data_IF_719667096706
#
_entry.id   IF_719667096706
#
_cell.length_a   1.000
_cell.length_b   1.000
_cell.length_c   1.000
_cell.angle_alpha   90.00
_cell.angle_beta   90.00
_cell.angle_gamma   90.00
#
_symmetry.space_group_name_H-M   'P 1'
#
loop_
_entity.id
_entity.type
_entity.pdbx_description
1 polymer ?
#
# COMPACT_ATOMS: atom_id res chain seq x y z
N UNK A 1 25.82 64.65 25.42
CA UNK A 1 25.16 64.82 24.43
C UNK A 1 24.45 63.44 24.89
N UNK A 2 22.67 63.56 24.82
CA UNK A 2 21.85 62.72 25.44
C UNK A 2 21.75 61.37 25.10
N UNK A 3 21.55 60.38 25.72
CA UNK A 3 20.96 58.85 25.58
C UNK A 3 19.08 58.93 24.98
N UNK A 4 19.10 58.17 24.43
CA UNK A 4 18.18 57.40 23.97
C UNK A 4 17.74 56.45 24.18
N UNK A 5 16.90 55.75 24.95
CA UNK A 5 16.55 54.51 25.69
C UNK A 5 15.29 54.37 24.40
N UNK A 6 15.18 52.89 23.79
CA UNK A 6 13.65 52.33 23.70
C UNK A 6 12.93 51.04 24.53
N UNK A 7 12.05 51.29 24.84
CA UNK A 7 11.38 50.37 26.10
C UNK A 7 9.87 50.69 25.07
N UNK A 8 9.51 49.79 24.80
CA UNK A 8 8.18 49.49 24.54
C UNK A 8 7.84 47.88 25.10
N UNK A 9 6.88 47.78 25.33
CA UNK A 9 6.22 46.52 26.00
C UNK A 9 5.52 45.22 25.40
N UNK A 10 5.73 44.00 26.32
CA UNK A 10 5.17 42.45 25.60
C UNK A 10 3.18 43.06 25.30
N UNK A 11 3.25 42.26 23.72
CA UNK A 11 2.31 41.50 23.54
C UNK A 11 1.52 39.99 23.80
N UNK A 12 0.17 39.85 24.52
CA UNK A 12 -0.55 39.31 25.33
C UNK A 12 -0.79 37.77 24.56
N UNK A 13 -0.65 37.11 25.51
CA UNK A 13 -1.37 35.73 26.07
C UNK A 13 -2.71 36.11 25.35
N UNK A 14 -3.00 34.91 24.53
CA UNK A 14 -4.71 34.65 23.68
C UNK A 14 -4.92 33.68 25.03
N UNK A 15 -5.53 33.47 25.54
CA UNK A 15 -6.01 31.97 27.02
C UNK A 15 -7.69 31.92 25.77
N UNK A 16 -7.74 30.25 25.39
CA UNK A 16 -9.07 30.15 24.90
C UNK A 16 -9.71 29.75 25.86
N UNK A 17 -10.93 29.72 26.20
CA UNK A 17 -11.94 29.88 27.53
C UNK A 17 -12.64 28.48 26.46
N UNK A 18 -12.93 27.30 26.93
CA UNK A 18 -14.16 26.48 26.54
C UNK A 18 -15.34 26.84 27.41
N UNK A 19 -16.30 26.74 26.96
CA UNK A 19 -17.97 26.65 27.11
C UNK A 19 -18.04 25.13 28.22
N UNK A 20 -18.06 25.11 29.66
CA UNK A 20 -19.11 24.33 30.16
C UNK A 20 -20.25 24.90 30.07
N UNK A 21 -21.49 23.97 29.43
CA UNK A 21 -22.93 24.44 29.64
C UNK A 21 -23.28 23.12 30.57
N UNK A 22 -24.42 23.65 31.25
CA UNK A 22 -24.67 23.36 32.45
C UNK A 22 -25.93 22.05 32.35
N UNK A 23 -25.93 21.34 33.67
CA UNK A 23 -27.21 20.67 34.07
C UNK A 23 -29.03 21.06 33.92
N UNK A 24 -29.82 19.89 34.25
CA UNK A 24 -30.39 19.97 34.58
C UNK A 24 -32.21 19.62 33.76
N UNK A 25 -33.54 19.15 34.34
CA UNK A 25 -33.64 18.37 35.54
C UNK A 25 -34.37 17.34 35.27
N UNK A 26 -35.04 16.33 36.39
CA UNK A 26 -34.95 15.17 36.87
C UNK A 26 -36.61 14.92 36.01
N UNK A 27 -37.44 14.00 35.72
CA UNK A 27 -38.77 13.68 36.15
C UNK A 27 -38.89 12.18 36.52
N UNK A 28 -39.40 12.14 37.66
CA UNK A 28 -39.40 10.75 38.51
C UNK A 28 -40.69 10.41 38.37
N UNK A 29 -41.47 9.49 37.86
CA UNK A 29 -42.73 8.91 37.75
C UNK A 29 -42.77 7.39 38.23
N UNK A 30 -42.91 6.80 39.73
CA UNK A 30 -43.41 5.36 39.38
C UNK A 30 -44.53 5.01 39.08
N UNK A 31 -44.92 4.07 38.87
CA UNK A 31 -46.21 2.69 38.75
C UNK A 31 -45.85 1.52 38.73
N UNK A 32 -46.32 0.64 39.46
CA UNK A 32 -46.30 -0.45 39.47
C UNK A 32 -47.36 -1.26 38.33
N UNK A 33 -46.83 -2.45 38.16
CA UNK A 33 -46.96 -4.04 37.78
C UNK A 33 -48.80 -4.46 37.72
N UNK A 34 -49.15 -4.70 36.84
CA UNK A 34 -49.58 -5.85 37.15
C UNK A 34 -49.47 -6.91 36.05
N UNK A 35 -48.88 -8.19 36.22
CA UNK A 35 -48.51 -9.16 34.76
C UNK A 35 -50.10 -10.17 34.66
N UNK A 36 -51.07 -10.23 33.59
CA UNK A 36 -50.96 -12.17 33.51
C UNK A 36 -50.30 -12.72 32.00
N UNK A 37 -50.40 -14.14 32.04
CA UNK A 37 -50.78 -14.55 30.86
C UNK A 37 -49.56 -14.71 29.86
N UNK A 38 -49.04 -16.20 29.85
CA UNK A 38 -48.60 -17.12 29.47
C UNK A 38 -49.31 -17.30 27.77
N UNK A 39 -48.70 -17.41 26.37
CA UNK A 39 -48.89 -18.48 25.44
C UNK A 39 -47.24 -18.41 25.11
N UNK A 40 -47.57 -20.13 24.91
CA UNK A 40 -46.35 -20.77 24.52
C UNK A 40 -46.36 -20.13 22.89
N UNK A 41 -45.10 -19.96 22.55
CA UNK A 41 -44.76 -20.21 21.07
C UNK A 41 -43.51 -20.19 21.20
N UNK A 42 -42.42 -21.45 20.99
CA UNK A 42 -41.31 -21.66 20.56
C UNK A 42 -40.48 -20.64 19.54
N UNK A 43 -39.72 -19.91 20.50
CA UNK A 43 -38.70 -18.99 19.29
C UNK A 43 -37.56 -19.97 19.73
N UNK A 44 -36.85 -20.56 18.85
CA UNK A 44 -35.43 -21.12 18.78
C UNK A 44 -34.23 -19.87 19.07
N UNK A 45 -33.61 -20.03 20.32
CA UNK A 45 -32.93 -18.78 20.11
C UNK A 45 -31.52 -18.79 19.86
N UNK A 46 -31.06 -18.41 18.92
CA UNK A 46 -29.88 -18.14 18.02
C UNK A 46 -28.90 -17.19 19.07
N UNK A 47 -28.26 -17.48 19.22
CA UNK A 47 -27.06 -16.75 19.69
C UNK A 47 -26.48 -15.90 18.96
N UNK A 48 -26.32 -14.50 19.42
CA UNK A 48 -25.98 -13.30 18.27
C UNK A 48 -23.88 -14.06 18.34
N UNK A 49 -23.95 -14.42 16.93
CA UNK A 49 -22.75 -14.52 15.90
C UNK A 49 -21.99 -12.89 16.15
N UNK A 50 -21.30 -12.77 17.39
CA UNK A 50 -20.16 -11.68 17.25
C UNK A 50 -19.26 -11.87 15.85
N UNK A 51 -19.62 -11.65 14.91
CA UNK A 51 -18.87 -11.67 13.84
C UNK A 51 -17.44 -10.74 14.27
N UNK A 52 -16.31 -11.13 14.91
CA UNK A 52 -15.29 -10.39 14.78
C UNK A 52 -14.76 -10.60 13.07
N UNK A 53 -14.62 -9.20 12.86
CA UNK A 53 -13.89 -9.07 11.71
C UNK A 53 -12.33 -9.06 11.89
N UNK A 54 -11.96 -10.44 12.22
CA UNK A 54 -10.34 -11.01 12.04
C UNK A 54 -10.33 -10.68 10.59
N UNK A 55 -9.16 -9.60 10.63
CA UNK A 55 -8.55 -9.33 9.81
C UNK A 55 -7.14 -9.85 9.67
N UNK A 56 -7.84 -11.18 9.21
CA UNK A 56 -6.91 -12.19 8.88
C UNK A 56 -6.09 -11.22 7.59
N UNK A 57 -5.11 -11.00 7.43
CA UNK A 57 -3.68 -10.51 7.29
C UNK A 57 -3.34 -12.28 6.83
N UNK A 58 -3.36 -12.55 5.11
CA UNK A 58 -3.21 -13.99 4.67
C UNK A 58 -1.96 -12.99 3.94
N UNK A 59 -0.69 -13.22 4.96
CA UNK A 59 0.63 -13.47 4.28
C UNK A 59 0.53 -14.96 4.39
N UNK A 60 0.00 -15.53 3.25
CA UNK A 60 0.42 -17.02 2.74
C UNK A 60 1.97 -16.95 2.51
N UNK A 61 2.73 -18.03 2.81
CA UNK A 61 3.89 -18.32 1.83
C UNK A 61 3.65 -18.86 0.80
N UNK A 62 5.06 -18.55 -0.72
CA UNK A 62 4.96 -19.13 -2.11
C UNK A 62 3.72 -19.79 -2.57
N UNK A 63 3.60 -18.60 -3.44
CA UNK A 63 2.51 -19.20 -4.71
C UNK A 63 3.03 -18.52 -6.31
N UNK A 64 4.06 -18.60 -6.38
CA UNK A 64 4.76 -18.43 -7.46
C UNK A 64 4.23 -18.53 -8.75
N UNK A 65 3.23 -18.65 -9.07
CA UNK A 65 2.38 -19.61 -10.39
C UNK A 65 3.23 -19.17 -11.91
N UNK A 66 3.53 -19.90 -12.64
CA UNK A 66 4.48 -18.84 -13.91
C UNK A 66 2.77 -18.24 -14.90
N UNK A 67 2.62 -17.40 -14.36
CA UNK A 67 1.63 -16.69 -14.97
C UNK A 67 1.80 -14.80 -14.80
N UNK A 68 2.74 -14.11 -15.05
CA UNK A 68 2.74 -12.93 -15.08
C UNK A 68 2.69 -12.18 -16.35
N UNK A 69 2.27 -11.25 -16.08
CA UNK A 69 1.75 -10.43 -16.92
C UNK A 69 2.82 -9.48 -17.94
N UNK A 70 3.09 -10.64 -18.90
CA UNK A 70 4.37 -10.29 -19.67
C UNK A 70 4.63 -9.29 -20.90
N UNK A 71 3.75 -8.37 -20.48
CA UNK A 71 3.83 -7.02 -21.17
C UNK A 71 4.26 -5.73 -20.56
N UNK A 72 3.74 -5.77 -18.75
CA UNK A 72 3.50 -4.85 -17.78
C UNK A 72 4.67 -5.07 -17.30
N UNK A 73 4.72 -6.34 -17.17
CA UNK A 73 6.43 -6.70 -16.37
C UNK A 73 7.84 -6.48 -17.54
N UNK A 74 7.57 -6.33 -18.61
CA UNK A 74 8.83 -6.06 -19.84
C UNK A 74 8.99 -4.91 -19.58
N UNK A 75 8.02 -3.61 -19.25
CA UNK A 75 8.02 -2.14 -19.47
C UNK A 75 8.71 -1.95 -17.73
N UNK A 76 8.25 -2.58 -16.80
CA UNK A 76 8.81 -2.45 -15.27
C UNK A 76 9.74 -2.64 -15.45
N UNK A 77 10.20 -4.23 -16.01
CA UNK A 77 12.28 -3.96 -16.21
C UNK A 77 12.60 -3.50 -16.62
N UNK A 78 12.24 -2.76 -18.12
CA UNK A 78 13.33 -1.53 -18.66
C UNK A 78 12.97 -0.33 -17.67
N UNK A 79 12.02 -0.25 -16.77
CA UNK A 79 11.86 0.96 -16.29
C UNK A 79 13.02 0.68 -14.88
N UNK A 80 12.76 0.11 -14.02
CA UNK A 80 13.46 -1.04 -13.27
C UNK A 80 15.37 -0.66 -13.47
N UNK A 81 15.49 -1.29 -15.02
CA UNK A 81 17.00 -1.20 -15.24
C UNK A 81 17.49 0.14 -15.52
N UNK A 82 16.59 1.22 -15.99
CA UNK A 82 16.97 2.46 -16.06
C UNK A 82 17.37 2.75 -14.77
N UNK A 83 16.62 3.10 -13.48
CA UNK A 83 16.36 3.57 -12.65
C UNK A 83 17.79 2.69 -12.24
N UNK A 84 17.91 1.84 -11.79
CA UNK A 84 19.57 1.07 -11.22
C UNK A 84 20.80 1.89 -11.95
N UNK A 85 20.40 1.87 -13.35
CA UNK A 85 21.90 2.32 -13.99
C UNK A 85 22.13 3.74 -13.61
N UNK A 86 20.67 4.94 -13.38
CA UNK A 86 20.92 6.14 -13.11
C UNK A 86 21.07 5.91 -11.38
N UNK A 87 20.88 5.32 -10.70
CA UNK A 87 21.36 5.57 -9.33
C UNK A 87 23.48 4.78 -8.96
N UNK A 88 23.63 3.82 -9.76
CA UNK A 88 24.41 3.41 -9.85
C UNK A 88 25.44 4.48 -10.30
N UNK A 89 24.88 5.34 -11.42
CA UNK A 89 25.97 6.41 -12.70
C UNK A 89 25.66 7.58 -11.53
N UNK A 90 24.58 7.81 -10.75
CA UNK A 90 24.43 8.96 -9.79
C UNK A 90 25.54 9.04 -9.01
N UNK A 91 26.19 7.83 -8.27
CA UNK A 91 26.41 6.87 -6.75
C UNK A 91 28.00 7.09 -7.07
N UNK A 92 28.57 6.79 -8.61
CA UNK A 92 29.34 6.60 -9.17
C UNK A 92 30.19 8.51 -9.27
N UNK A 93 28.93 9.24 -9.53
CA UNK A 93 29.67 10.34 -9.88
C UNK A 93 29.84 11.15 -8.34
N UNK A 94 28.99 11.08 -7.27
CA UNK A 94 29.09 11.24 -6.04
C UNK A 94 30.28 10.65 -5.37
N UNK A 95 30.01 9.67 -5.44
CA UNK A 95 32.26 8.83 -5.20
C UNK A 95 33.12 10.09 -5.71
N UNK A 96 33.22 10.14 -7.53
CA UNK A 96 34.13 10.74 -7.73
C UNK A 96 34.36 12.05 -7.46
N UNK A 97 33.32 12.80 -7.48
CA UNK A 97 32.96 13.99 -6.50
C UNK A 97 33.22 14.44 -5.32
N UNK A 98 33.63 13.40 -4.57
CA UNK A 98 33.96 13.22 -3.21
C UNK A 98 35.29 13.01 -3.36
N UNK A 99 35.67 12.09 -4.03
CA UNK A 99 36.65 11.69 -4.47
C UNK A 99 38.12 13.06 -5.06
N UNK A 100 37.23 13.37 -5.75
CA UNK A 100 38.39 15.17 -6.70
C UNK A 100 37.59 16.18 -5.33
N UNK A 101 36.94 16.38 -4.70
CA UNK A 101 36.89 17.60 -3.70
C UNK A 101 37.68 17.09 -2.24
N UNK A 102 37.73 15.47 -1.97
CA UNK A 102 37.98 15.39 -1.11
C UNK A 102 39.80 14.64 -1.27
N UNK A 103 39.95 14.96 -2.80
CA UNK A 103 41.19 14.21 -2.96
C UNK A 103 42.49 15.24 -2.38
N UNK A 104 41.77 16.15 -2.79
CA UNK A 104 42.84 17.94 -1.41
C UNK A 104 41.91 18.14 -0.64
N UNK A 105 40.98 18.21 0.22
CA UNK A 105 40.20 18.13 1.36
C UNK A 105 40.31 16.92 2.55
N UNK A 106 40.85 16.00 1.86
CA UNK A 106 41.35 14.43 2.48
C UNK A 106 42.73 14.85 2.85
N UNK A 107 42.92 14.94 2.27
CA UNK A 107 44.87 15.60 2.35
C UNK A 107 45.00 16.72 3.59
N UNK A 108 43.86 17.61 3.43
CA UNK A 108 44.05 18.71 4.41
C UNK A 108 42.58 18.42 5.37
N UNK A 109 42.72 17.20 6.03
CA UNK A 109 41.06 17.26 6.70
C UNK A 109 41.13 17.56 8.00
N UNK A 110 42.59 17.39 8.38
CA UNK A 110 43.14 18.28 9.73
C UNK A 110 42.19 20.26 9.91
N UNK A 111 41.52 20.70 8.50
CA UNK A 111 41.21 21.82 8.71
C UNK A 111 39.57 21.80 8.70
N UNK A 112 38.94 20.84 8.34
CA UNK A 112 37.83 20.64 8.85
C UNK A 112 37.22 19.89 10.27
N UNK A 113 38.43 20.50 11.33
CA UNK A 113 37.93 20.68 12.30
C UNK A 113 36.51 21.77 13.36
N UNK A 114 35.71 21.09 13.29
CA UNK A 114 33.80 21.72 13.43
C UNK A 114 33.74 21.96 14.83
N UNK A 115 35.16 22.33 15.26
CA UNK A 115 35.38 22.50 16.78
C UNK A 115 34.41 20.95 17.84
N UNK A 116 34.39 20.49 17.35
CA UNK A 116 34.55 19.04 18.39
C UNK A 116 36.10 18.06 17.53
N UNK A 117 37.12 18.18 18.55
CA UNK A 117 38.41 17.30 18.55
C UNK A 117 38.44 15.98 17.84
N UNK A 118 37.43 15.51 17.25
CA UNK A 118 37.38 14.00 16.81
C UNK A 118 36.66 13.50 15.65
N UNK A 119 35.75 14.39 14.88
CA UNK A 119 35.02 13.96 13.79
C UNK A 119 35.78 14.72 11.95
N UNK A 120 36.14 13.80 11.84
CA UNK A 120 37.00 14.29 10.16
C UNK A 120 36.07 14.30 9.29
N UNK A 121 36.29 14.57 7.99
CA UNK A 121 35.39 14.99 6.68
C UNK A 121 35.16 13.24 6.36
N UNK A 122 35.80 12.64 7.04
CA UNK A 122 35.19 10.79 6.45
C UNK A 122 34.16 10.55 7.08
N UNK A 123 34.20 10.72 8.26
CA UNK A 123 33.45 10.28 9.43
C UNK A 123 31.94 11.31 8.97
N UNK A 124 32.01 12.29 8.33
CA UNK A 124 30.80 13.40 8.22
C UNK A 124 30.51 12.20 6.76
N UNK A 125 30.94 12.31 5.66
CA UNK A 125 30.34 11.50 4.87
C UNK A 125 29.85 9.62 4.44
N UNK A 126 30.75 9.37 5.45
CA UNK A 126 30.52 8.13 6.56
C UNK A 126 28.84 8.36 7.06
N UNK A 127 28.52 8.97 7.61
CA UNK A 127 27.42 9.74 8.37
C UNK A 127 26.34 9.76 7.67
N UNK A 128 26.50 10.36 6.36
CA UNK A 128 25.47 10.68 5.64
C UNK A 128 25.35 9.32 4.90
N UNK A 129 26.15 8.69 3.95
CA UNK A 129 25.80 7.21 3.72
C UNK A 129 25.02 6.22 4.39
N UNK A 130 25.77 6.22 5.88
CA UNK A 130 24.91 5.45 6.72
C UNK A 130 23.75 5.92 7.02
N UNK A 131 23.48 6.95 7.25
CA UNK A 131 21.85 7.44 7.42
C UNK A 131 20.93 7.99 5.84
N UNK A 132 21.32 7.73 5.07
CA UNK A 132 20.57 7.52 3.81
C UNK A 132 20.35 5.82 3.54
N UNK A 133 21.41 4.94 3.85
CA UNK A 133 21.19 3.92 3.80
C UNK A 133 20.06 3.01 4.62
N UNK A 134 20.07 3.83 6.08
CA UNK A 134 19.49 3.22 7.22
C UNK A 134 17.89 3.67 6.81
N UNK A 135 17.98 5.24 6.43
CA UNK A 135 16.00 5.31 5.70
C UNK A 135 15.67 4.42 4.64
N UNK A 136 16.13 3.58 3.70
CA UNK A 136 15.67 2.37 3.18
C UNK A 136 15.85 1.34 3.73
N UNK A 137 16.90 0.97 4.35
CA UNK A 137 16.68 -0.64 4.29
C UNK A 137 17.37 -0.83 5.56
N UNK A 138 16.86 -1.26 6.28
CA UNK A 138 17.32 -1.82 7.83
C UNK A 138 19.05 -2.70 7.86
N UNK A 139 19.54 -3.08 8.34
CA UNK A 139 20.84 -4.38 8.42
C UNK A 139 19.89 -5.42 8.33
N UNK A 140 18.92 -5.97 9.25
CA UNK A 140 18.14 -7.18 9.57
C UNK A 140 17.30 -7.24 8.25
N UNK A 141 16.65 -6.52 7.49
CA UNK A 141 16.31 -6.24 5.81
C UNK A 141 17.51 -6.87 5.12
N UNK A 142 18.58 -5.99 5.32
CA UNK A 142 20.12 -6.65 4.39
C UNK A 142 20.41 -8.19 4.45
N UNK A 143 20.51 -8.58 6.02
CA UNK A 143 20.11 -10.09 6.19
C UNK A 143 19.10 -10.90 5.87
N UNK A 144 17.73 -10.62 5.40
CA UNK A 144 16.49 -11.18 5.48
C UNK A 144 16.60 -11.59 3.91
N UNK A 145 17.05 -10.16 3.15
CA UNK A 145 16.96 -10.24 1.63
C UNK A 145 18.16 -11.63 1.12
N UNK A 146 19.39 -12.12 2.07
CA UNK A 146 20.51 -12.76 1.94
C UNK A 146 19.59 -14.29 2.21
N UNK A 147 18.69 -14.23 2.83
CA UNK A 147 17.45 -15.33 3.60
C UNK A 147 16.37 -15.63 2.44
N UNK A 148 16.31 -14.66 1.27
CA UNK A 148 15.33 -14.77 0.47
C UNK A 148 14.25 -14.25 1.00
N UNK A 149 13.92 -13.66 2.23
CA UNK A 149 12.78 -13.05 2.67
C UNK A 149 12.96 -11.61 2.33
N UNK A 150 11.96 -11.24 1.60
CA UNK A 150 11.78 -9.74 0.91
C UNK A 150 10.17 -8.99 1.86
N UNK A 151 11.03 -8.28 3.28
CA UNK A 151 9.84 -7.34 4.20
C UNK A 151 9.25 -5.94 2.91
N UNK A 152 8.39 -6.11 2.69
CA UNK A 152 7.95 -5.08 1.94
C UNK A 152 7.60 -3.22 2.91
N UNK A 153 8.19 -3.26 4.01
CA UNK A 153 8.27 -2.03 4.83
C UNK A 153 9.28 -1.31 4.87
N UNK A 154 9.29 0.05 4.93
CA UNK A 154 10.67 0.56 4.64
C UNK A 154 11.09 0.90 6.46
N UNK A 155 12.43 0.67 7.11
CA UNK A 155 12.46 0.95 8.33
C UNK A 155 12.08 2.88 8.51
N UNK A 156 11.58 3.63 7.35
CA UNK A 156 11.14 5.19 7.80
C UNK A 156 10.00 5.01 7.29
N UNK A 157 9.29 4.49 7.15
CA UNK A 157 7.65 4.31 7.01
C UNK A 157 6.64 3.43 8.45
N UNK A 158 7.82 2.60 8.90
CA UNK A 158 7.40 2.39 9.95
C UNK A 158 7.70 3.31 11.48
N UNK A 159 8.90 3.68 11.04
CA UNK A 159 9.49 4.70 12.13
C UNK A 159 8.54 6.14 12.23
N UNK A 160 8.12 6.54 10.67
CA UNK A 160 7.09 7.12 10.70
C UNK A 160 5.13 7.13 11.15
N UNK A 161 5.15 6.22 10.90
CA UNK A 161 3.94 5.41 11.83
C UNK A 161 4.25 5.05 13.22
N UNK A 162 4.60 4.97 13.72
CA UNK A 162 5.25 5.27 15.10
C UNK A 162 5.25 6.63 15.94
N UNK A 163 6.23 7.12 15.27
CA UNK A 163 6.07 8.67 15.74
C UNK A 163 4.60 9.30 15.70
N UNK A 164 4.44 8.88 14.23
CA UNK A 164 2.25 9.56 14.30
C UNK A 164 1.20 8.99 15.12
N UNK A 165 1.55 7.68 15.40
CA UNK A 165 1.13 6.82 16.56
C UNK A 165 1.16 7.65 18.05
N UNK A 166 2.38 7.43 18.24
CA UNK A 166 3.17 8.05 19.59
C UNK A 166 2.47 9.75 19.21
N UNK A 167 2.33 10.41 18.59
CA UNK A 167 1.78 11.87 18.47
C UNK A 167 0.48 11.99 18.60
N UNK A 168 -0.07 10.99 18.39
CA UNK A 168 -1.90 10.54 18.50
C UNK A 168 -2.48 10.70 17.25
N UNK A 169 -2.06 10.50 16.11
CA UNK A 169 -2.61 11.10 14.76
C UNK A 169 -3.26 9.76 13.95
N UNK A 170 -4.59 9.58 13.58
CA UNK A 170 -4.81 8.34 12.84
C UNK A 170 -4.41 8.02 11.72
N UNK A 171 -3.05 7.05 11.86
CA UNK A 171 -1.97 6.31 10.69
C UNK A 171 -2.49 5.39 9.93
N UNK A 172 -3.59 5.07 10.18
CA UNK A 172 -4.62 3.94 9.59
C UNK A 172 -5.65 4.43 9.05
N UNK A 173 -5.84 5.84 8.89
CA UNK A 173 -6.73 6.42 8.03
C UNK A 173 -6.12 6.64 6.75
N UNK A 174 -7.12 6.20 5.47
CA UNK A 174 -6.36 5.67 4.11
C UNK A 174 -6.63 7.48 3.65
N UNK A 175 -6.71 8.60 4.24
CA UNK A 175 -6.25 9.66 3.63
C UNK A 175 -4.64 10.40 4.35
N UNK A 176 -4.06 9.73 5.30
CA UNK A 176 -2.80 10.11 6.34
C UNK A 176 -1.95 10.86 5.41
N UNK A 177 -1.79 11.71 5.44
CA UNK A 177 -0.31 12.42 5.24
C UNK A 177 0.63 12.68 6.56
N UNK A 178 1.54 12.19 6.21
CA UNK A 178 2.45 12.28 7.32
C UNK A 178 2.86 13.60 7.55
N UNK A 179 2.84 14.39 8.66
CA UNK A 179 3.11 15.77 9.15
C UNK A 179 4.61 15.94 8.99
N UNK A 180 4.67 17.24 7.98
CA UNK A 180 6.09 17.87 8.24
C UNK A 180 7.48 17.09 9.58
N UNK A 181 6.43 17.74 10.74
CA UNK A 181 7.59 17.50 12.22
C UNK A 181 8.00 16.08 12.37
N UNK A 182 6.57 15.11 11.92
CA UNK A 182 6.84 13.76 11.99
C UNK A 182 8.10 13.40 10.90
N UNK A 183 7.70 13.52 9.85
CA UNK A 183 9.32 13.34 8.45
C UNK A 183 10.39 13.83 9.43
N UNK A 184 10.42 14.38 9.47
CA UNK A 184 11.71 16.11 9.97
C UNK A 184 12.25 14.98 11.42
N UNK A 185 11.39 14.58 12.33
CA UNK A 185 12.32 13.58 13.42
C UNK A 185 12.66 12.26 12.64
N UNK A 186 11.92 11.75 11.77
CA UNK A 186 12.68 10.66 11.35
C UNK A 186 13.42 10.68 10.89
N UNK A 187 13.86 12.04 10.17
CA UNK A 187 15.33 12.08 9.26
C UNK A 187 16.19 12.50 9.88
N UNK A 188 16.13 13.19 11.63
CA UNK A 188 16.98 13.65 12.36
C UNK A 188 16.95 11.92 12.98
N UNK A 189 16.50 11.58 13.08
CA UNK A 189 16.76 9.66 14.16
C UNK A 189 18.00 9.27 13.06
N UNK A 190 17.74 8.75 11.73
CA UNK A 190 18.47 8.23 10.64
C UNK A 190 19.99 8.66 10.54
N UNK A 191 19.58 10.31 10.38
CA UNK A 191 20.76 11.18 10.78
C UNK A 191 21.69 10.96 12.20
N UNK A 192 21.34 10.89 12.83
CA UNK A 192 21.70 10.66 14.11
C UNK A 192 22.59 9.56 14.58
N UNK A 193 21.53 8.48 13.86
CA UNK A 193 22.20 7.12 13.60
C UNK A 193 23.34 6.93 12.82
N UNK A 194 23.21 7.53 11.85
CA UNK A 194 24.06 7.58 10.92
C UNK A 194 25.50 8.00 11.64
N UNK A 195 25.67 8.79 12.09
CA UNK A 195 26.22 9.52 12.68
C UNK A 195 27.28 9.18 13.80
N UNK A 196 26.43 8.19 14.66
CA UNK A 196 26.65 6.96 15.85
C UNK A 196 27.48 6.04 15.41
N UNK A 197 27.22 5.55 13.65
CA UNK A 197 27.54 4.32 13.08
C UNK A 197 28.62 5.02 12.88
N UNK A 198 29.04 5.78 12.09
CA UNK A 198 30.12 6.71 11.89
C UNK A 198 31.79 6.78 12.48
N UNK A 199 31.13 7.42 13.70
CA UNK A 199 32.14 7.42 14.98
C UNK A 199 31.94 6.34 15.75
N UNK A 200 31.15 5.22 15.27
CA UNK A 200 31.70 3.93 16.24
C UNK A 200 33.07 2.99 15.48
N UNK A 201 32.61 3.23 14.39
CA UNK A 201 33.71 2.71 12.95
C UNK A 201 34.63 3.35 13.18
N UNK A 202 35.02 4.53 13.23
CA UNK A 202 36.30 5.30 13.75
C UNK A 202 36.41 4.75 15.12
N UNK A 203 36.26 4.36 16.25
CA UNK A 203 36.61 4.47 17.64
C UNK A 203 36.74 3.00 17.38
N UNK A 204 36.37 2.38 16.68
CA UNK A 204 36.81 0.87 17.04
C UNK A 204 37.64 0.30 16.05
N UNK A 205 37.44 0.95 14.63
CA UNK A 205 38.34 -0.14 13.54
C UNK A 205 39.89 1.08 13.57
N UNK A 206 39.78 2.54 14.07
CA UNK A 206 40.44 3.16 13.83
C UNK A 206 40.90 4.13 12.54
N UNK A 207 40.04 3.65 11.95
CA UNK A 207 39.96 4.51 10.32
C UNK A 207 38.30 4.71 9.77
N UNK A 208 38.40 5.59 9.57
CA UNK A 208 37.29 6.68 8.79
C UNK A 208 36.82 5.78 7.53
N UNK A 209 37.86 5.34 6.58
CA UNK A 209 37.61 5.06 5.41
C UNK A 209 36.64 3.38 5.57
N UNK A 210 36.37 2.50 6.74
CA UNK A 210 35.83 1.63 6.73
C UNK A 210 34.32 2.11 6.63
N UNK A 211 33.80 3.20 7.48
CA UNK A 211 32.31 3.84 7.81
C UNK A 211 32.35 4.48 6.40
N UNK A 212 32.63 4.88 5.23
CA UNK A 212 32.86 5.29 4.17
C UNK A 212 32.90 4.15 3.39
N UNK A 213 33.29 3.16 3.25
CA UNK A 213 33.41 1.89 2.03
C UNK A 213 31.59 1.24 2.52
N UNK A 214 31.62 0.84 3.94
CA UNK A 214 30.94 0.32 4.47
C UNK A 214 29.50 0.60 4.38
N UNK A 215 29.21 2.20 4.09
CA UNK A 215 28.06 3.09 4.02
C UNK A 215 28.20 3.08 2.51
N UNK A 216 28.61 2.73 1.36
CA UNK A 216 28.84 3.21 0.07
C UNK A 216 28.26 1.63 -0.36
N UNK A 217 28.96 1.08 0.29
CA UNK A 217 28.41 -0.36 -0.09
C UNK A 217 26.57 -0.63 0.64
N UNK A 218 26.11 -0.30 1.43
CA UNK A 218 24.89 -0.60 2.03
C UNK A 218 24.19 0.81 1.46
N UNK A 219 24.69 1.48 1.16
CA UNK A 219 23.15 2.50 0.06
C UNK A 219 23.43 1.89 -0.99
N UNK A 220 25.10 1.22 -2.08
CA UNK A 220 24.26 0.15 -3.28
C UNK A 220 23.07 -0.42 -2.67
N UNK A 221 23.29 -1.55 -2.03
CA UNK A 221 21.92 -2.46 -1.40
C UNK A 221 20.68 -1.90 -1.17
N UNK A 222 20.74 -0.67 -0.71
CA UNK A 222 19.44 -0.30 -0.13
C UNK A 222 18.71 0.68 -1.62
N UNK A 223 19.99 1.20 -2.63
CA UNK A 223 19.00 1.38 -4.00
C UNK A 223 18.57 0.13 -4.55
N UNK A 224 19.15 -0.80 -4.77
CA UNK A 224 18.77 -2.60 -5.09
C UNK A 224 17.22 -2.73 -4.39
N UNK A 225 17.55 -2.82 -3.10
CA UNK A 225 16.22 -3.17 -2.27
C UNK A 225 14.93 -1.86 -2.65
N UNK A 226 15.30 -1.20 -2.90
CA UNK A 226 14.11 -0.33 -3.49
C UNK A 226 13.78 0.08 -4.91
N UNK A 227 14.13 -0.77 -5.86
CA UNK A 227 13.92 -1.08 -6.98
C UNK A 227 13.51 -2.70 -6.85
N UNK A 228 14.14 -3.42 -6.43
CA UNK A 228 13.41 -4.67 -6.33
C UNK A 228 11.55 -4.29 -5.56
N UNK A 229 11.88 -3.42 -4.46
CA UNK A 229 10.55 -3.27 -3.90
C UNK A 229 9.28 -3.58 -4.80
N UNK A 230 7.88 -3.93 -4.46
CA UNK A 230 6.89 -3.53 -5.25
C UNK A 230 6.26 -1.93 -4.78
N UNK A 231 5.91 -1.56 -6.06
CA UNK A 231 5.64 0.20 -5.79
C UNK A 231 3.95 0.21 -5.12
N UNK A 232 3.97 0.57 -3.71
CA UNK A 232 2.86 0.60 -3.22
C UNK A 232 1.51 1.69 -4.47
N UNK A 233 0.67 1.04 -4.46
CA UNK A 233 -0.11 1.87 -5.12
C UNK A 233 -0.61 3.34 -4.59
N UNK A 234 -1.09 4.05 -5.27
CA UNK A 234 -1.30 5.50 -4.53
C UNK A 234 -2.69 5.14 -3.98
N UNK A 235 -3.20 6.14 -2.61
CA UNK A 235 -4.10 5.75 -1.94
C UNK A 235 -5.70 5.61 -3.05
N UNK A 236 -5.64 6.69 -4.01
CA UNK A 236 -6.80 7.15 -4.72
C UNK A 236 -6.57 5.68 -5.80
N UNK A 237 -5.52 5.18 -6.52
CA UNK A 237 -5.39 4.01 -7.13
C UNK A 237 -5.67 3.11 -6.38
N UNK A 238 -6.02 2.92 -5.38
CA UNK A 238 -6.03 1.91 -4.56
C UNK A 238 -7.38 1.64 -4.34
N UNK A 239 -8.26 2.84 -3.70
CA UNK A 239 -10.15 3.24 -3.98
C UNK A 239 -10.17 2.62 -5.39
N UNK A 240 -9.53 3.14 -6.55
CA UNK A 240 -10.16 3.22 -7.60
C UNK A 240 -10.38 1.43 -8.49
N UNK A 241 -9.27 0.72 -7.88
CA UNK A 241 -9.03 -0.54 -7.98
C UNK A 241 -10.25 -1.55 -6.85
N UNK A 242 -10.41 -0.72 -5.71
CA UNK A 242 -11.65 -1.51 -4.90
C UNK A 242 -12.74 -1.50 -5.46
N UNK A 243 -13.22 -0.09 -5.96
CA UNK A 243 -14.54 0.01 -6.51
C UNK A 243 -14.51 -0.57 -7.38
N UNK A 244 -13.69 -0.71 -8.54
CA UNK A 244 -13.82 -1.35 -9.82
C UNK A 244 -14.44 -2.73 -9.58
N UNK A 245 -13.44 -3.60 -8.33
CA UNK A 245 -13.72 -5.08 -8.13
C UNK A 245 -15.20 -4.91 -7.38
N UNK A 246 -15.62 -3.97 -6.56
CA UNK A 246 -16.89 -4.21 -5.86
C UNK A 246 -18.08 -4.22 -6.91
N UNK A 247 -17.85 -3.22 -8.31
CA UNK A 247 -18.56 -3.07 -9.48
C UNK A 247 -18.66 -4.28 -10.00
N UNK A 248 -17.77 -5.10 -10.14
CA UNK A 248 -17.37 -6.24 -10.69
C UNK A 248 -18.00 -7.35 -10.28
N UNK A 249 -17.73 -7.32 -9.18
CA UNK A 249 -18.14 -8.53 -8.00
C UNK A 249 -19.84 -8.47 -8.03
N UNK A 250 -20.55 -7.07 -8.47
CA UNK A 250 -22.16 -6.84 -8.19
C UNK A 250 -22.62 -7.77 -9.35
N UNK A 251 -22.05 -7.20 -10.64
CA UNK A 251 -22.54 -7.79 -11.93
C UNK A 251 -22.10 -9.60 -12.16
N UNK A 252 -21.30 -9.73 -11.51
CA UNK A 252 -20.82 -11.34 -11.58
C UNK A 252 -22.15 -12.01 -10.77
N UNK A 253 -22.41 -11.38 -9.74
CA UNK A 253 -22.89 -12.42 -8.76
C UNK A 253 -24.66 -12.48 -9.17
N UNK A 254 -25.18 -11.58 -9.92
CA UNK A 254 -26.52 -11.42 -10.42
C UNK A 254 -26.10 -11.83 -12.01
N UNK A 255 -25.29 -11.92 -12.64
CA UNK A 255 -24.85 -12.50 -14.34
C UNK A 255 -23.60 -13.95 -14.50
N UNK A 256 -23.27 -14.04 -13.60
CA UNK A 256 -21.79 -14.78 -13.70
C UNK A 256 -22.40 -16.42 -12.61
N UNK A 257 -22.88 -17.72 -13.63
CA UNK A 257 -22.52 -18.29 -12.60
C UNK A 257 -21.50 -19.62 -12.50
N UNK A 258 -21.31 -20.14 -11.71
CA UNK A 258 -20.20 -20.83 -11.56
C UNK A 258 -20.15 -22.11 -12.05
N UNK A 259 -20.62 -22.03 -13.34
CA UNK A 259 -20.58 -23.73 -14.22
C UNK A 259 -20.37 -23.65 -15.67
N UNK A 260 -20.41 -24.43 -16.12
CA UNK A 260 -19.77 -24.20 -18.14
C UNK A 260 -18.80 -23.93 -17.86
N UNK A 261 -18.73 -23.51 -19.23
CA UNK A 261 -17.30 -22.56 -20.10
C UNK A 261 -18.09 -20.99 -20.74
N UNK A 262 -16.99 -20.44 -20.54
CA UNK A 262 -17.57 -19.15 -21.03
C UNK A 262 -16.57 -18.06 -21.63
N UNK A 263 -16.50 -17.37 -22.90
CA UNK A 263 -15.32 -16.68 -23.51
C UNK A 263 -15.29 -15.45 -22.46
N UNK A 264 -13.83 -15.15 -22.46
CA UNK A 264 -13.63 -14.01 -22.10
C UNK A 264 -14.24 -12.55 -22.80
N UNK A 265 -14.37 -12.77 -24.11
CA UNK A 265 -15.24 -11.39 -24.88
C UNK A 265 -16.77 -11.50 -24.58
N UNK A 266 -17.49 -12.64 -24.34
CA UNK A 266 -18.21 -12.85 -23.73
C UNK A 266 -18.86 -12.37 -22.49
N UNK A 267 -17.46 -12.85 -21.26
CA UNK A 267 -17.95 -12.18 -20.12
C UNK A 267 -17.85 -10.39 -20.36
N UNK A 268 -16.99 -9.94 -20.97
CA UNK A 268 -16.62 -8.34 -21.69
C UNK A 268 -17.43 -7.67 -21.56
N UNK A 269 -18.68 -8.12 -22.91
CA UNK A 269 -19.34 -8.17 -23.69
C UNK A 269 -20.95 -7.88 -22.24
N UNK A 270 -21.26 -8.80 -21.63
CA UNK A 270 -21.90 -8.94 -21.03
C UNK A 270 -22.08 -7.78 -19.63
N UNK A 271 -20.77 -7.70 -19.47
CA UNK A 271 -20.14 -6.39 -18.17
C UNK A 271 -20.17 -5.10 -19.27
N UNK A 272 -20.12 -4.66 -20.37
CA UNK A 272 -20.00 -3.39 -21.03
C UNK A 272 -22.22 -3.11 -21.18
N UNK A 273 -22.81 -4.35 -21.41
CA UNK A 273 -24.10 -3.90 -21.80
C UNK A 273 -24.58 -3.58 -19.95
N UNK A 274 -24.34 -3.98 -19.08
CA UNK A 274 -24.50 -3.75 -17.98
C UNK A 274 -23.64 -2.68 -17.33
N UNK A 275 -23.09 -2.09 -17.52
CA UNK A 275 -22.43 -0.80 -16.84
C UNK A 275 -21.42 -0.15 -18.06
N UNK A 276 -22.48 0.45 -19.01
CA UNK A 276 -21.74 1.47 -19.94
C UNK A 276 -20.48 2.02 -19.78
N UNK A 277 -19.81 2.62 -18.85
CA UNK A 277 -18.40 2.88 -18.17
C UNK A 277 -17.86 2.08 -18.75
N UNK A 278 -17.78 0.86 -18.53
CA UNK A 278 -16.78 0.44 -19.31
C UNK A 278 -16.27 -0.45 -21.27
N UNK A 279 -17.78 0.88 -21.58
CA UNK A 279 -17.44 0.26 -23.10
C UNK A 279 -15.91 0.83 -23.64
N UNK A 280 -16.10 0.13 -24.80
CA UNK A 280 -14.95 1.18 -25.39
C UNK A 280 -14.73 2.16 -25.85
N UNK A 281 -13.90 3.24 -25.35
CA UNK A 281 -13.73 4.22 -25.60
C UNK A 281 -14.66 5.25 -24.61
N UNK A 282 -14.65 4.42 -23.07
CA UNK A 282 -15.10 5.05 -21.71
C UNK A 282 -13.50 5.37 -20.97
N UNK A 283 -13.93 6.12 -19.54
CA UNK A 283 -12.98 6.62 -19.19
C UNK A 283 -12.14 5.42 -18.37
N UNK A 284 -12.60 4.35 -18.01
CA UNK A 284 -12.69 3.56 -17.08
C UNK A 284 -12.74 2.09 -18.33
N UNK A 285 -11.92 1.84 -19.41
CA UNK A 285 -12.16 0.57 -20.70
C UNK A 285 -11.43 -0.42 -19.46
N UNK A 286 -11.99 -1.91 -19.26
CA UNK A 286 -11.47 -2.71 -18.88
C UNK A 286 -10.11 -3.27 -19.83
N UNK A 287 -8.78 -3.40 -19.58
CA UNK A 287 -7.90 -4.55 -20.18
C UNK A 287 -8.20 -5.85 -19.47
N UNK A 288 -8.09 -6.51 -20.66
CA UNK A 288 -8.06 -8.35 -20.44
C UNK A 288 -7.23 -8.69 -19.23
N UNK A 289 -6.16 -8.12 -19.56
CA UNK A 289 -5.57 -8.72 -17.79
C UNK A 289 -6.39 -7.93 -16.68
N UNK A 290 -6.86 -6.89 -16.59
CA UNK A 290 -7.53 -6.21 -15.11
C UNK A 290 -8.64 -7.42 -15.31
N UNK A 291 -9.57 -7.82 -15.86
CA UNK A 291 -10.49 -9.03 -15.93
C UNK A 291 -10.19 -10.02 -15.61
N UNK A 292 -9.12 -10.75 -15.75
CA UNK A 292 -8.60 -11.91 -15.53
C UNK A 292 -8.13 -11.75 -14.04
N UNK A 293 -7.81 -11.05 -13.52
CA UNK A 293 -7.79 -10.26 -12.11
C UNK A 293 -8.67 -10.29 -11.08
N UNK A 294 -9.67 -9.93 -11.56
CA UNK A 294 -11.20 -9.38 -11.10
C UNK A 294 -11.70 -11.00 -11.32
N UNK A 295 -11.83 -11.83 -12.31
CA UNK A 295 -12.52 -13.14 -12.38
C UNK A 295 -11.91 -14.12 -11.22
N UNK A 296 -10.23 -13.85 -11.47
CA UNK A 296 -9.68 -14.65 -10.55
C UNK A 296 -9.75 -14.55 -9.10
N UNK A 297 -10.65 -13.47 -8.57
CA UNK A 297 -10.94 -12.92 -7.48
C UNK A 297 -11.90 -13.81 -7.02
N UNK A 298 -12.91 -13.21 -8.11
CA UNK A 298 -14.40 -13.69 -7.75
C UNK A 298 -14.41 -15.03 -7.50
N UNK A 299 -13.93 -16.01 -8.59
CA UNK A 299 -13.92 -17.34 -8.47
C UNK A 299 -12.73 -18.25 -8.79
N UNK A 300 -11.86 -18.27 -7.67
CA UNK A 300 -10.59 -18.51 -7.64
C UNK A 300 -10.35 -20.35 -8.44
N UNK A 301 -11.61 -20.82 -8.61
CA UNK A 301 -11.55 -22.06 -9.03
C UNK A 301 -11.74 -21.94 -10.82
N UNK A 302 -11.80 -20.88 -11.38
CA UNK A 302 -12.09 -20.25 -12.62
C UNK A 302 -10.10 -20.45 -13.25
N UNK A 303 -10.21 -21.65 -14.25
CA UNK A 303 -9.07 -21.92 -15.12
C UNK A 303 -9.72 -21.12 -16.24
N UNK A 304 -8.14 -20.18 -16.84
CA UNK A 304 -8.05 -20.12 -18.23
C UNK A 304 -7.56 -20.57 -19.10
N UNK A 305 -8.31 -20.91 -20.39
CA UNK A 305 -7.35 -21.45 -21.05
C UNK A 305 -6.52 -20.70 -22.25
N UNK A 306 -5.67 -20.86 -22.90
CA UNK A 306 -4.49 -20.41 -23.63
C UNK A 306 -5.77 -19.56 -24.93
N UNK A 307 -7.20 -19.87 -25.11
CA UNK A 307 -7.45 -19.90 -26.21
C UNK A 307 -9.18 -18.88 -25.60
N UNK A 308 -8.48 -18.51 -24.45
CA UNK A 308 -9.22 -17.25 -23.57
C UNK A 308 -10.74 -17.77 -23.27
N UNK A 309 -11.37 -18.76 -22.97
CA UNK A 309 -12.14 -19.91 -22.57
C UNK A 309 -12.26 -20.00 -20.99
N UNK A 310 -12.86 -19.07 -20.08
CA UNK A 310 -13.09 -19.63 -18.41
C UNK A 310 -13.57 -21.06 -18.12
N UNK A 311 -13.23 -22.18 -17.82
CA UNK A 311 -13.62 -23.10 -16.95
C UNK A 311 -14.54 -22.65 -15.56
N UNK A 312 -15.22 -23.49 -15.65
CA UNK A 312 -16.43 -23.27 -14.59
C UNK A 312 -17.27 -21.67 -14.04
N UNK A 313 -17.26 -20.75 -15.51
CA UNK A 313 -17.72 -19.85 -15.51
C UNK A 313 -18.49 -19.64 -16.69
N UNK A 314 -19.86 -19.26 -16.03
CA UNK A 314 -20.93 -19.42 -17.41
C UNK A 314 -21.73 -18.02 -17.33
N UNK A 315 -22.28 -17.48 -18.54
CA UNK A 315 -23.03 -16.53 -18.44
C UNK A 315 -24.66 -16.95 -17.47
N UNK A 316 -25.02 -16.53 -16.37
CA UNK A 316 -26.71 -16.96 -16.01
C UNK A 316 -27.62 -16.50 -17.44
N UNK A 317 -28.27 -17.37 -18.28
CA UNK A 317 -28.70 -17.49 -19.70
C UNK A 317 -29.43 -15.84 -18.71
N UNK A 318 -29.96 -14.58 -19.20
CA UNK A 318 -30.69 -13.74 -19.23
C UNK A 318 -31.86 -14.26 -19.64
N UNK A 319 -32.79 -14.36 -18.14
CA UNK A 319 -34.12 -15.36 -18.08
C UNK A 319 -34.90 -14.44 -18.76
N UNK A 320 -35.31 -15.12 -19.41
CA UNK A 320 -36.32 -14.99 -21.06
C UNK A 320 -37.49 -15.00 -19.77
N UNK A 321 -38.72 -14.65 -18.95
CA UNK A 321 -39.54 -13.98 -18.73
C UNK A 321 -40.46 -15.12 -20.02
N UNK A 322 -40.76 -16.27 -19.33
CA UNK A 322 -41.39 -17.48 -20.20
C UNK A 322 -42.35 -17.04 -20.47
N UNK A 323 -42.54 -16.30 -21.60
CA UNK A 323 -43.68 -15.76 -22.38
C UNK A 323 -43.67 -17.38 -23.25
N UNK A 324 -44.36 -18.30 -22.73
CA UNK A 324 -44.82 -19.67 -23.50
C UNK A 324 -45.11 -19.37 -24.77
N UNK A 325 -44.56 -19.94 -25.95
CA UNK A 325 -45.01 -20.45 -27.10
C UNK A 325 -45.34 -21.56 -27.02
N UNK A 326 -46.67 -22.21 -26.85
CA UNK A 326 -47.08 -23.40 -26.87
C UNK A 326 -46.53 -24.21 -28.18
N UNK A 327 -46.02 -25.59 -28.08
CA UNK A 327 -45.94 -26.42 -29.29
C UNK A 327 -47.05 -26.97 -29.75
N UNK A 328 -46.94 -26.54 -30.62
CA UNK A 328 -48.25 -26.85 -31.61
C UNK A 328 -47.98 -27.67 -32.13
N UNK A 329 -47.84 -29.50 -31.44
CA UNK A 329 -47.81 -30.41 -32.32
C UNK A 329 -48.74 -31.29 -33.05
N UNK A 330 -48.36 -30.99 -34.53
CA UNK A 330 -49.36 -30.84 -35.35
C UNK A 330 -49.13 -32.35 -36.18
N UNK A 331 -49.91 -33.75 -35.63
CA UNK A 331 -50.13 -34.41 -36.33
C UNK A 331 -50.91 -34.91 -37.56
N UNK A 332 -49.92 -34.18 -38.68
CA UNK A 332 -50.59 -34.94 -39.78
C UNK A 332 -51.18 -36.31 -40.53
N UNK A 333 -51.86 -36.96 -40.33
CA UNK A 333 -52.30 -38.02 -41.19
C UNK A 333 -52.78 -37.98 -42.63
N UNK A 334 -52.15 -38.10 -43.66
CA UNK A 334 -52.34 -38.66 -44.64
C UNK A 334 -52.56 -39.73 -45.31
N UNK A 335 -54.12 -40.16 -45.29
CA UNK A 335 -54.04 -41.30 -45.86
C UNK A 335 -54.72 -41.14 -47.19
N UNK A 336 -53.95 -41.61 -48.47
CA UNK A 336 -54.20 -41.44 -49.77
C UNK A 336 -54.57 -43.06 -50.14
N UNK A 337 -55.85 -43.10 -50.17
CA UNK A 337 -56.13 -44.33 -50.78
C UNK A 337 -56.77 -43.51 -52.57
N UNK A 338 -56.55 -43.89 -53.58
CA UNK A 338 -57.57 -44.63 -54.86
C UNK A 338 -56.30 -44.61 -55.75
#
# INVERSE_FOLDING_TARGET
MPATACRIAPTQAVLVTTPRNRCFPAFRTTRAIPAPCRRLCGAVATPPVRRRLSAAAATGPGGSGPGGNSAGDRQQRKDDQQIILGICLALTVVVLLALKLGGDALQDADAWDLGYSSFSGGDTLGAVLWGTALWFVSPLQLLLLFFGAIETERPSDWLMQQLGRAAGLDVDAIDYKVPALVRLAAVATFAASGVAIAASSSALLGDEIWAVSTGLGTCMAAGMFEVGRPKRMSVEEAQEKEAQWQEFAKFANVRLERRGRCHETEIVRALQRDLPKYREGGSAALDSSTLRKLVRNWAPEAERSSNGYYKNIQLARASSSSIGSGSISGSGSDSADI
#
